data_IF_079890804164
#
_entry.id   IF_079890804164
#
_cell.length_a   1.000
_cell.length_b   1.000
_cell.length_c   1.000
_cell.angle_alpha   90.00
_cell.angle_beta   90.00
_cell.angle_gamma   90.00
#
_symmetry.space_group_name_H-M   'P 1'
#
loop_
_entity.id
_entity.type
_entity.pdbx_description
1 polymer ?
#
# COMPACT_ATOMS: atom_id res chain seq x y z
N UNK A 1 17.38 5.29 2.79
CA UNK A 1 16.55 5.19 3.39
C UNK A 1 16.72 3.55 4.00
N UNK A 2 16.51 3.59 5.44
CA UNK A 2 16.65 2.62 6.35
C UNK A 2 15.43 1.38 5.76
N UNK A 3 15.90 0.16 5.71
CA UNK A 3 14.36 -1.07 5.43
C UNK A 3 13.59 -0.71 6.63
N UNK A 4 12.26 -1.12 6.17
CA UNK A 4 11.42 -0.89 7.42
C UNK A 4 11.26 -2.61 8.23
N UNK A 5 11.24 -2.25 9.68
CA UNK A 5 11.49 -3.74 10.48
C UNK A 5 10.28 -4.40 10.35
N UNK A 6 10.63 -5.87 10.51
CA UNK A 6 9.17 -7.01 10.97
C UNK A 6 9.06 -6.68 11.92
N UNK A 7 7.28 -6.68 11.42
CA UNK A 7 6.06 -6.11 12.37
C UNK A 7 5.86 -4.40 12.37
N UNK A 8 6.71 -3.96 11.51
CA UNK A 8 6.26 -2.67 11.54
C UNK A 8 4.76 -1.88 10.19
N UNK A 9 4.75 -1.26 10.11
CA UNK A 9 3.93 -0.28 9.00
C UNK A 9 4.90 0.42 8.34
N UNK A 10 5.09 -0.13 7.18
CA UNK A 10 6.17 0.41 6.66
C UNK A 10 6.07 0.87 4.68
N UNK A 11 4.49 0.93 4.47
CA UNK A 11 4.08 1.94 3.59
C UNK A 11 2.48 1.72 3.86
N UNK A 12 1.71 3.16 3.33
CA UNK A 12 0.06 3.04 2.79
C UNK A 12 -0.21 3.63 1.44
N UNK A 13 -1.14 2.84 1.46
CA UNK A 13 -2.03 3.89 0.18
C UNK A 13 -2.91 3.78 0.49
N UNK A 14 -3.99 5.27 -0.03
CA UNK A 14 -4.92 5.15 -0.49
C UNK A 14 -5.31 4.78 -1.68
N UNK A 15 -6.22 4.23 -1.49
CA UNK A 15 -7.11 3.64 -2.72
C UNK A 15 -8.54 4.05 -2.95
N UNK A 16 -8.43 4.86 -4.04
CA UNK A 16 -9.71 5.91 -4.32
C UNK A 16 -10.22 5.83 -6.13
N UNK A 17 -11.69 5.94 -6.46
CA UNK A 17 -12.48 6.21 -7.71
C UNK A 17 -11.55 7.18 -8.49
N UNK A 18 -10.71 7.98 -7.62
CA UNK A 18 -10.28 9.58 -8.89
C UNK A 18 -8.78 9.90 -7.65
N UNK A 19 -8.07 9.04 -7.55
CA UNK A 19 -7.01 9.98 -7.34
C UNK A 19 -6.44 11.40 -7.79
N UNK A 20 -6.83 12.02 -8.60
CA UNK A 20 -6.23 12.83 -9.27
C UNK A 20 -6.79 14.22 -8.37
N UNK A 21 -8.02 13.95 -8.05
CA UNK A 21 -9.11 14.78 -7.06
C UNK A 21 -8.98 14.31 -5.54
N UNK A 22 -8.23 13.47 -5.37
CA UNK A 22 -7.96 13.31 -4.05
C UNK A 22 -6.25 13.69 -3.28
N UNK A 23 -5.49 13.58 -4.66
CA UNK A 23 -4.35 13.97 -4.60
C UNK A 23 -4.41 15.45 -3.89
N UNK A 24 -5.23 16.50 -4.72
CA UNK A 24 -5.41 17.38 -5.02
C UNK A 24 -5.85 17.94 -3.10
N UNK A 25 -6.65 17.33 -3.28
CA UNK A 25 -7.33 17.88 -1.56
C UNK A 25 -5.99 17.80 -0.60
N UNK A 26 -5.66 16.44 -0.51
CA UNK A 26 -4.11 16.14 0.60
C UNK A 26 -3.39 17.28 0.10
N UNK A 27 -2.92 17.76 -1.44
CA UNK A 27 -1.92 19.27 -1.35
C UNK A 27 -2.43 20.23 -0.84
N UNK A 28 -4.26 20.23 -0.53
CA UNK A 28 -4.42 21.89 -0.22
C UNK A 28 -4.80 22.08 1.41
N UNK A 29 -5.39 20.69 1.74
CA UNK A 29 -5.26 20.36 3.29
C UNK A 29 -4.08 19.93 4.18
N UNK A 30 -3.34 19.14 3.63
CA UNK A 30 -1.96 18.59 4.07
C UNK A 30 -0.59 19.26 3.67
N UNK A 31 -0.48 20.01 2.72
CA UNK A 31 0.54 20.63 2.42
C UNK A 31 1.18 19.62 1.84
N UNK A 32 0.82 18.57 0.91
CA UNK A 32 1.37 17.66 0.76
C UNK A 32 2.20 17.94 -1.00
N UNK A 33 3.17 17.22 -1.67
CA UNK A 33 3.26 17.32 -3.19
C UNK A 33 3.03 15.86 -3.63
N UNK A 34 3.15 15.40 -4.95
CA UNK A 34 3.00 14.53 -5.57
C UNK A 34 4.27 14.08 -6.41
N UNK A 35 4.51 12.82 -6.46
CA UNK A 35 5.33 12.27 -7.64
C UNK A 35 4.52 11.45 -8.74
N UNK A 36 4.28 11.89 -10.10
CA UNK A 36 3.27 10.80 -11.11
C UNK A 36 3.94 9.45 -11.17
N UNK A 37 3.36 8.49 -10.68
CA UNK A 37 4.21 7.05 -11.15
C UNK A 37 2.78 6.22 -12.31
N UNK A 38 3.63 6.20 -13.09
CA UNK A 38 2.85 5.73 -14.70
C UNK A 38 2.48 4.28 -14.49
N UNK A 39 1.26 4.24 -14.82
CA UNK A 39 0.32 3.06 -14.38
C UNK A 39 0.35 2.53 -15.83
N UNK A 40 0.95 2.90 -17.32
CA UNK A 40 0.51 2.18 -18.43
C UNK A 40 -0.56 3.10 -18.55
N UNK A 41 -0.69 4.33 -18.97
CA UNK A 41 -1.91 4.91 -19.68
C UNK A 41 -2.50 5.93 -18.33
N UNK A 42 -2.22 6.34 -17.14
CA UNK A 42 -2.41 6.98 -16.39
C UNK A 42 -1.55 6.71 -15.32
N UNK A 43 -1.72 7.96 -14.29
CA UNK A 43 -0.83 8.08 -13.34
C UNK A 43 -1.66 8.06 -11.66
N UNK A 44 -0.62 7.20 -10.84
CA UNK A 44 -0.76 7.37 -9.23
C UNK A 44 0.11 7.86 -8.90
N UNK A 45 -0.18 8.51 -7.72
CA UNK A 45 1.05 9.13 -7.32
C UNK A 45 1.13 9.15 -5.54
N UNK A 46 2.87 9.39 -5.93
CA UNK A 46 3.67 9.25 -4.69
C UNK A 46 3.83 10.58 -4.04
N UNK A 47 3.17 10.55 -2.81
CA UNK A 47 2.77 11.30 -1.87
C UNK A 47 4.14 11.71 -0.96
N UNK A 48 4.86 13.26 -1.20
CA UNK A 48 5.84 13.68 -0.23
C UNK A 48 5.39 15.01 0.74
N UNK A 49 5.92 14.97 1.96
CA UNK A 49 5.77 15.67 2.97
C UNK A 49 6.02 17.42 2.89
N UNK A 50 5.45 18.15 3.14
CA UNK A 50 6.10 19.90 3.22
C UNK A 50 7.04 20.10 3.68
N UNK A 51 7.76 20.95 2.25
CA UNK A 51 9.47 21.34 2.84
C UNK A 51 10.28 20.28 2.37
N UNK A 52 9.99 19.26 1.26
CA UNK A 52 10.84 18.80 1.02
C UNK A 52 11.53 18.03 1.50
N UNK A 53 10.98 17.07 2.53
CA UNK A 53 11.55 15.71 3.18
C UNK A 53 11.48 14.49 2.06
N UNK A 54 13.03 13.86 1.90
CA UNK A 54 12.93 12.52 1.05
C UNK A 54 12.46 11.27 1.55
N UNK A 55 11.70 11.57 2.54
CA UNK A 55 10.84 9.97 3.00
C UNK A 55 9.14 10.33 2.38
N UNK A 56 9.01 9.68 1.37
CA UNK A 56 7.37 9.94 1.02
C UNK A 56 6.63 9.48 2.05
N UNK A 57 5.39 9.78 2.13
CA UNK A 57 4.76 9.52 3.07
C UNK A 57 3.39 8.84 3.09
N UNK A 58 2.97 8.46 1.62
CA UNK A 58 2.15 7.60 1.24
C UNK A 58 1.98 7.33 0.07
N UNK A 59 0.98 6.37 -0.77
CA UNK A 59 0.93 6.65 -2.14
C UNK A 59 -0.74 7.07 -2.30
N UNK A 60 -1.17 7.57 -3.71
CA UNK A 60 -2.85 7.84 -3.44
C UNK A 60 -2.74 7.51 -5.15
N UNK A 61 -3.77 6.22 -4.82
CA UNK A 61 -3.77 4.87 -6.50
C UNK A 61 -5.57 5.17 -6.90
N UNK A 62 -5.44 5.13 -7.74
CA UNK A 62 -6.78 4.79 -8.45
C UNK A 62 -6.79 3.41 -8.38
N UNK A 63 -8.44 3.24 -7.76
CA UNK A 63 -9.43 2.21 -7.83
C UNK A 63 -9.06 1.23 -9.26
N UNK A 64 -8.42 1.21 -10.22
CA UNK A 64 -8.34 0.30 -11.53
C UNK A 64 -7.14 -0.43 -11.72
N UNK A 65 -7.33 -1.37 -12.86
CA UNK A 65 -6.06 -2.22 -13.18
C UNK A 65 -5.96 -2.73 -11.79
N UNK A 66 -4.35 -2.99 -11.31
CA UNK A 66 -3.83 -3.76 -10.45
C UNK A 66 -4.99 -3.61 -9.28
N UNK A 67 -4.96 -2.38 -8.80
CA UNK A 67 -5.93 -2.10 -7.70
C UNK A 67 -7.43 -1.98 -7.67
N UNK A 68 -8.10 -2.92 -8.95
CA UNK A 68 -9.65 -2.30 -9.18
C UNK A 68 -10.65 -3.46 -8.12
N UNK A 69 -9.70 -4.13 -7.66
CA UNK A 69 -10.34 -5.15 -6.38
C UNK A 69 -10.42 -4.41 -4.67
N UNK A 70 -9.84 -3.44 -4.65
CA UNK A 70 -9.51 -2.55 -3.11
C UNK A 70 -10.63 -1.93 -2.88
N UNK A 71 -10.68 -2.10 -1.69
CA UNK A 71 -11.70 -1.65 -1.46
C UNK A 71 -11.44 0.18 -1.02
N UNK A 72 -12.50 1.30 -1.39
CA UNK A 72 -11.79 2.78 -0.76
C UNK A 72 -11.80 2.69 0.61
N UNK A 73 -10.31 3.32 0.64
CA UNK A 73 -9.84 3.68 2.26
C UNK A 73 -7.91 3.14 1.83
N UNK A 74 -7.72 4.02 2.74
CA UNK A 74 -6.06 3.85 3.24
C UNK A 74 -6.00 2.50 4.10
N UNK A 75 -4.95 1.81 2.77
CA UNK A 75 -3.89 0.12 2.97
C UNK A 75 -2.94 0.21 3.39
N UNK A 76 -2.58 -0.41 4.83
CA UNK A 76 -1.65 -0.28 5.48
C UNK A 76 -0.99 -1.37 4.88
N UNK A 77 0.38 -1.74 4.86
CA UNK A 77 1.25 -2.82 4.08
C UNK A 77 2.42 -2.77 5.36
N UNK A 78 1.95 -3.77 6.34
CA UNK A 78 2.47 -4.59 7.42
C UNK A 78 3.89 -5.35 6.87
N UNK A 79 4.98 -5.15 7.18
CA UNK A 79 6.02 -5.64 6.88
C UNK A 79 6.43 -7.34 7.99
N UNK A 80 6.36 -7.97 7.06
CA UNK A 80 6.19 -10.04 7.59
C UNK A 80 7.56 -9.94 7.25
N UNK A 81 8.28 -11.26 7.74
CA UNK A 81 9.59 -11.84 6.97
C UNK A 81 8.97 -13.26 6.50
N UNK A 82 7.91 -13.73 6.09
CA UNK A 82 7.60 -14.73 5.53
C UNK A 82 6.21 -14.40 5.20
N UNK A 83 5.73 -14.03 4.13
CA UNK A 83 4.70 -14.19 3.10
C UNK A 83 3.53 -14.89 3.34
N UNK A 84 3.64 -16.11 3.07
CA UNK A 84 3.65 -17.40 2.65
C UNK A 84 3.07 -17.48 4.35
N UNK A 85 3.52 -17.73 4.77
CA UNK A 85 3.86 -18.30 6.56
C UNK A 85 2.90 -17.50 6.95
N UNK A 86 2.91 -16.32 7.20
CA UNK A 86 1.87 -15.16 7.57
C UNK A 86 0.42 -14.82 7.00
N UNK A 87 0.14 -15.56 5.73
CA UNK A 87 -1.02 -15.90 5.13
C UNK A 87 -1.82 -17.05 5.65
N UNK A 88 -0.88 -18.06 6.00
CA UNK A 88 -1.71 -19.14 6.62
C UNK A 88 -1.83 -18.86 7.92
N UNK A 89 -1.17 -18.34 8.56
CA UNK A 89 -1.40 -17.93 10.14
C UNK A 89 -2.78 -16.77 9.86
N UNK A 90 -3.06 -15.73 8.79
CA UNK A 90 -3.58 -15.39 9.01
C UNK A 90 -5.61 -16.09 8.85
N UNK A 91 -5.43 -17.05 7.64
CA UNK A 91 -6.58 -17.90 8.02
C UNK A 91 -6.58 -18.75 9.08
N UNK A 92 -5.50 -19.36 10.12
CA UNK A 92 -5.65 -19.96 11.10
C UNK A 92 -6.69 -19.50 12.03
N UNK A 93 -6.20 -18.26 11.98
CA UNK A 93 -6.87 -16.82 13.04
C UNK A 93 -8.13 -16.73 12.89
N UNK A 94 -9.00 -16.87 11.78
CA UNK A 94 -10.03 -16.52 11.56
C UNK A 94 -10.46 -14.90 10.63
N UNK A 95 -9.01 -14.46 9.76
CA UNK A 95 -9.00 -13.39 8.95
C UNK A 95 -8.86 -14.40 7.53
N UNK A 96 -8.71 -13.51 6.31
CA UNK A 96 -9.06 -13.81 5.21
C UNK A 96 -7.93 -13.60 4.11
N UNK A 97 -7.25 -14.33 3.44
CA UNK A 97 -6.89 -13.90 2.25
C UNK A 97 -7.78 -13.18 1.14
N UNK A 98 -7.14 -11.94 0.37
CA UNK A 98 -8.02 -11.32 -0.59
C UNK A 98 -6.62 -11.46 -1.64
N UNK A 99 -7.38 -12.06 -2.78
CA UNK A 99 -6.58 -12.22 -3.55
C UNK A 99 -5.58 -13.20 -3.73
N UNK A 100 -4.74 -12.81 -4.97
CA UNK A 100 -3.03 -13.44 -5.07
C UNK A 100 -2.12 -12.80 -4.71
N UNK A 101 -0.55 -13.42 -3.94
CA UNK A 101 0.63 -12.72 -3.75
C UNK A 101 0.55 -11.45 -5.34
N UNK A 102 0.99 -10.69 -4.61
CA UNK A 102 1.24 -9.18 -5.75
C UNK A 102 2.69 -8.92 -5.49
N UNK A 103 3.13 -8.39 -6.71
CA UNK A 103 4.57 -7.89 -6.25
C UNK A 103 5.41 -8.93 -6.72
N UNK A 104 6.24 -8.94 -7.45
CA UNK A 104 7.29 -9.66 -8.10
C UNK A 104 8.45 -8.90 -8.73
N UNK A 105 8.69 -7.64 -8.01
CA UNK A 105 10.04 -6.72 -8.61
C UNK A 105 11.06 -6.86 -7.61
N UNK A 106 11.92 -5.48 -7.47
CA UNK A 106 12.48 -5.48 -6.63
C UNK A 106 12.39 -4.68 -4.78
N UNK A 107 11.27 -4.63 -5.36
CA UNK A 107 10.64 -4.24 -3.46
C UNK A 107 9.99 -5.14 -2.37
N UNK A 108 9.58 -6.25 -3.53
CA UNK A 108 9.19 -7.21 -2.64
C UNK A 108 8.27 -7.65 -2.76
N UNK A 109 7.46 -8.78 -2.38
CA UNK A 109 5.88 -8.76 -2.73
C UNK A 109 4.64 -9.00 -1.33
N UNK A 110 3.42 -8.72 -1.98
CA UNK A 110 2.53 -8.45 -0.93
C UNK A 110 1.44 -9.23 -1.16
N UNK A 111 0.46 -9.46 -0.12
CA UNK A 111 -1.17 -9.83 -0.73
C UNK A 111 -1.91 -9.21 0.72
N UNK A 112 -3.11 -8.69 -0.01
CA UNK A 112 -4.11 -8.30 0.62
C UNK A 112 -4.91 -9.50 2.03
N UNK A 113 -5.41 -8.68 2.81
CA UNK A 113 -5.61 -9.65 3.70
C UNK A 113 -7.02 -8.80 4.51
N UNK A 114 -7.82 -9.55 5.01
CA UNK A 114 -9.14 -9.19 5.84
C UNK A 114 -8.81 -9.61 7.25
N UNK A 115 -8.89 -8.26 8.09
CA UNK A 115 -8.55 -9.57 9.56
C UNK A 115 -9.53 -9.22 9.98
N UNK A 116 -10.37 -10.36 11.56
CA UNK A 116 -11.09 -10.38 12.15
C UNK A 116 -12.22 -9.65 12.31
N UNK A 117 -11.71 -8.23 12.03
CA UNK A 117 -12.88 -6.87 12.21
C UNK A 117 -13.32 -6.39 11.24
N UNK A 118 -13.08 -7.04 9.92
CA UNK A 118 -13.48 -6.72 8.51
C UNK A 118 -12.52 -5.62 7.66
N UNK A 119 -11.35 -5.44 8.48
CA UNK A 119 -10.60 -4.13 7.98
C UNK A 119 -9.19 -4.92 7.22
N UNK A 120 -8.80 -4.05 6.60
CA UNK A 120 -8.07 -4.69 5.03
C UNK A 120 -7.18 -4.41 4.95
N UNK A 121 -5.86 -4.85 5.17
CA UNK A 121 -5.05 -4.52 4.78
C UNK A 121 -3.93 -5.19 4.44
N UNK A 122 -2.01 -5.21 4.06
CA UNK A 122 -1.46 -5.79 3.18
C UNK A 122 -0.50 -6.47 4.19
N UNK A 123 -0.04 -7.77 4.22
CA UNK A 123 1.24 -8.15 4.65
C UNK A 123 2.25 -8.42 3.49
N UNK A 124 3.75 -7.80 3.52
CA UNK A 124 4.31 -6.93 2.80
C UNK A 124 5.43 -7.91 3.19
N UNK A 125 6.39 -9.05 2.67
CA UNK A 125 7.69 -9.64 2.39
C UNK A 125 8.40 -8.41 1.56
N UNK A 126 9.52 -7.67 2.06
CA UNK A 126 10.95 -7.11 1.33
C UNK A 126 11.64 -8.23 0.69
N UNK A 127 11.86 -7.85 -0.45
CA UNK A 127 13.06 -8.51 -1.19
C UNK A 127 14.37 -8.93 -0.59
N UNK A 128 14.49 -9.54 -0.59
CA UNK A 128 16.30 -10.03 -0.16
C UNK A 128 17.24 -9.53 -0.81
N UNK A 129 18.22 -9.18 0.18
CA UNK A 129 19.25 -8.53 -0.07
C UNK A 129 20.11 -9.44 -1.74
#
# INVERSE_FOLDING_TARGET
MKKPAVGSVGWMDLTVKDAVAVRDFYKDVAGWSATGLDMGGYEDFVMMPPGGGETPVGGICHARGPNEDQPTGWILYIIVANLEHSLERVTAMGGRVRGKIRGAGPSGRFCLIEDPSGTVSALFEQAGD
#
